data_IF_059678575026
#
_entry.id   IF_059678575026
#
_cell.length_a   1.000
_cell.length_b   1.000
_cell.length_c   1.000
_cell.angle_alpha   90.00
_cell.angle_beta   90.00
_cell.angle_gamma   90.00
#
_symmetry.space_group_name_H-M   'P 1'
#
loop_
_entity.id
_entity.type
_entity.pdbx_description
1 polymer ?
#
# COMPACT_ATOMS: atom_id res chain seq x y z
N UNK A 1 -1.76 10.62 2.62
CA UNK A 1 -3.09 9.67 2.23
C UNK A 1 -3.75 9.56 3.13
N UNK A 2 -3.45 8.69 4.26
CA UNK A 2 -4.58 8.00 5.73
C UNK A 2 -4.72 9.66 6.07
N UNK A 3 -3.94 11.09 6.12
CA UNK A 3 -5.23 12.07 6.13
C UNK A 3 -5.80 12.89 5.55
N UNK A 4 -5.78 11.96 3.86
CA UNK A 4 -7.29 12.31 3.34
C UNK A 4 -8.66 11.45 3.40
N UNK A 5 -8.13 10.34 4.07
CA UNK A 5 -8.92 9.15 4.78
C UNK A 5 -9.65 10.05 5.61
N UNK A 6 -8.95 10.13 6.62
CA UNK A 6 -9.50 11.00 7.73
C UNK A 6 -10.22 11.93 7.65
N UNK A 7 -10.29 13.01 6.79
CA UNK A 7 -10.28 13.84 6.37
C UNK A 7 -11.83 13.68 5.91
N UNK A 8 -12.23 12.79 5.00
CA UNK A 8 -13.05 12.05 4.03
C UNK A 8 -14.32 11.95 5.18
N UNK A 9 -13.87 10.81 6.28
CA UNK A 9 -13.96 9.59 7.13
C UNK A 9 -15.37 11.35 7.82
N UNK A 10 -14.68 12.43 8.92
CA UNK A 10 -14.62 13.40 9.22
C UNK A 10 -15.47 14.16 8.97
N UNK A 11 -15.70 14.46 7.61
CA UNK A 11 -16.43 15.48 6.80
C UNK A 11 -17.59 14.54 6.92
N UNK A 12 -18.19 12.92 6.73
CA UNK A 12 -18.92 12.50 6.35
C UNK A 12 -19.89 12.14 8.13
N UNK A 13 -18.83 11.70 8.75
CA UNK A 13 -19.63 11.44 10.02
C UNK A 13 -20.16 13.12 10.48
N UNK A 14 -19.54 14.39 10.68
CA UNK A 14 -19.94 15.70 11.06
C UNK A 14 -21.34 15.98 9.88
N UNK A 15 -21.41 15.61 9.28
CA UNK A 15 -22.86 15.24 7.94
C UNK A 15 -23.66 14.81 8.53
N UNK A 16 -23.11 13.34 8.75
CA UNK A 16 -24.19 12.40 9.64
C UNK A 16 -24.83 13.01 10.57
N UNK A 17 -24.24 13.73 11.39
CA UNK A 17 -24.38 13.60 13.09
C UNK A 17 -24.99 15.44 12.70
N UNK A 18 -25.05 16.46 12.13
CA UNK A 18 -25.69 17.27 12.05
C UNK A 18 -27.29 16.95 11.49
N UNK A 19 -27.17 16.04 10.53
CA UNK A 19 -28.61 15.80 10.23
C UNK A 19 -29.47 14.77 11.04
N UNK A 20 -28.68 14.38 12.35
CA UNK A 20 -29.51 13.68 13.61
C UNK A 20 -30.12 14.77 14.42
N UNK A 21 -29.21 15.60 14.38
CA UNK A 21 -29.68 16.93 15.44
C UNK A 21 -31.15 17.11 15.15
N UNK A 22 -31.83 17.33 14.13
CA UNK A 22 -33.27 17.35 14.04
C UNK A 22 -33.65 16.23 13.74
N UNK A 23 -33.73 15.29 13.57
CA UNK A 23 -34.49 13.89 13.61
C UNK A 23 -32.96 12.76 13.99
N UNK A 24 -33.43 12.51 14.85
CA UNK A 24 -32.43 11.44 15.82
C UNK A 24 -32.91 10.06 14.90
N UNK A 25 -33.71 9.78 14.51
CA UNK A 25 -33.30 8.75 13.38
C UNK A 25 -32.73 8.57 12.30
N UNK A 26 -32.44 9.81 11.75
CA UNK A 26 -31.88 10.07 10.37
C UNK A 26 -30.35 8.99 10.70
N UNK A 27 -30.54 8.39 9.10
CA UNK A 27 -29.41 7.25 9.05
C UNK A 27 -28.03 8.20 8.98
N UNK A 28 -26.89 7.13 9.46
CA UNK A 28 -25.58 7.33 8.80
C UNK A 28 -26.00 7.03 7.21
N UNK A 29 -26.10 7.45 6.60
CA UNK A 29 -25.72 7.00 5.14
C UNK A 29 -25.04 7.62 4.44
N UNK A 30 -24.17 8.69 4.58
CA UNK A 30 -22.89 9.60 4.14
C UNK A 30 -21.73 8.77 4.44
N UNK A 31 -21.52 8.42 5.78
CA UNK A 31 -20.09 7.45 6.18
C UNK A 31 -20.20 6.09 5.52
N UNK A 32 -21.71 5.39 5.22
CA UNK A 32 -21.80 4.36 4.88
C UNK A 32 -21.43 4.00 3.60
N UNK A 33 -22.16 4.98 2.69
CA UNK A 33 -21.87 5.28 1.34
C UNK A 33 -20.44 5.61 0.70
N UNK A 34 -19.38 6.52 1.74
CA UNK A 34 -17.74 6.11 1.84
C UNK A 34 -17.03 5.03 2.18
N UNK A 35 -17.70 3.92 2.99
CA UNK A 35 -17.12 2.91 3.00
C UNK A 35 -17.42 1.35 2.03
N UNK A 36 -18.47 1.98 2.00
CA UNK A 36 -18.74 1.18 0.22
C UNK A 36 -18.28 1.04 -0.54
N UNK A 37 -17.45 2.71 -1.16
CA UNK A 37 -17.13 3.19 -2.06
C UNK A 37 -15.57 3.28 -2.28
N UNK A 38 -14.91 2.73 -0.47
CA UNK A 38 -13.43 2.14 -0.77
C UNK A 38 -13.59 0.99 -0.52
N UNK A 39 -14.72 0.09 0.17
CA UNK A 39 -14.19 -1.68 -0.43
C UNK A 39 -14.23 -1.83 -2.05
N UNK A 40 -15.12 -0.71 -2.55
CA UNK A 40 -15.65 -1.43 -3.88
C UNK A 40 -13.92 -1.03 -4.63
N UNK A 41 -13.03 -0.37 -4.20
CA UNK A 41 -11.93 -0.08 -4.87
C UNK A 41 -11.17 -1.71 -4.86
N UNK A 42 -11.85 -2.46 -4.29
CA UNK A 42 -11.08 -3.93 -3.67
C UNK A 42 -10.27 -3.74 -2.72
N UNK A 43 -10.61 -2.87 -1.45
CA UNK A 43 -9.65 -3.22 -0.48
C UNK A 43 -10.71 -3.33 1.01
N UNK A 44 -9.64 -4.20 2.47
CA UNK A 44 -10.67 -4.44 2.77
C UNK A 44 -10.93 -3.50 4.02
N UNK A 45 -12.10 -2.42 4.25
CA UNK A 45 -12.02 -0.95 4.97
C UNK A 45 -13.10 -1.12 5.70
N UNK A 46 -12.80 -0.73 7.25
CA UNK A 46 -14.07 -0.68 8.13
C UNK A 46 -13.81 0.28 8.99
N UNK A 47 -14.84 1.09 9.63
CA UNK A 47 -14.75 2.19 10.34
C UNK A 47 -15.24 2.07 11.90
N UNK A 48 -14.52 2.10 13.23
CA UNK A 48 -15.08 2.21 14.41
C UNK A 48 -14.70 3.13 15.36
N UNK A 49 -15.68 3.44 16.69
CA UNK A 49 -14.77 4.05 17.50
C UNK A 49 -13.48 3.22 18.76
N UNK A 50 -12.93 3.91 18.81
CA UNK A 50 -11.82 4.13 20.14
C UNK A 50 -11.96 4.47 21.18
N UNK A 51 -12.44 4.05 22.39
CA UNK A 51 -12.38 5.05 23.79
C UNK A 51 -11.28 6.19 23.61
N UNK A 52 -10.01 5.98 23.60
CA UNK A 52 -9.27 6.40 23.62
C UNK A 52 -8.31 7.66 22.20
N UNK A 53 -9.04 7.07 20.96
CA UNK A 53 -8.23 7.60 19.80
C UNK A 53 -9.81 8.06 19.50
N UNK A 54 -10.81 8.19 19.66
CA UNK A 54 -11.63 8.65 18.74
C UNK A 54 -12.07 7.83 17.19
N UNK A 55 -12.72 8.20 16.74
CA UNK A 55 -12.93 7.67 14.97
C UNK A 55 -11.79 6.75 14.69
N UNK A 56 -11.61 5.60 14.67
CA UNK A 56 -10.70 4.74 14.04
C UNK A 56 -11.09 4.26 12.67
N UNK A 57 -10.19 3.39 12.02
CA UNK A 57 -10.19 2.68 10.48
C UNK A 57 -9.11 1.75 10.41
N UNK A 58 -9.43 0.73 9.12
CA UNK A 58 -8.64 -0.41 9.21
C UNK A 58 -7.24 0.03 8.52
N UNK A 59 -6.11 -0.02 8.90
CA UNK A 59 -5.07 0.56 8.75
C UNK A 59 -4.56 -0.44 7.01
N UNK A 60 -4.47 0.63 6.38
CA UNK A 60 -4.35 -0.09 5.01
C UNK A 60 -2.72 0.16 4.26
N UNK A 61 -2.27 -1.22 3.53
CA UNK A 61 -0.79 -1.27 3.43
C UNK A 61 -0.48 -0.26 2.10
N UNK A 62 0.64 -0.23 1.78
CA UNK A 62 1.03 1.08 0.77
C UNK A 62 0.80 0.63 -0.47
N UNK A 63 0.52 -0.99 -0.80
CA UNK A 63 -0.22 -1.41 -1.52
C UNK A 63 -1.42 -1.45 -1.96
N UNK A 64 -2.24 -1.42 -0.97
CA UNK A 64 -3.84 -1.18 -0.93
C UNK A 64 -4.24 0.71 -0.86
N UNK A 65 -3.26 1.64 -0.24
CA UNK A 65 -3.02 2.74 -0.29
C UNK A 65 -3.17 3.41 -1.82
N UNK A 66 -2.25 2.71 -2.37
CA UNK A 66 -1.98 3.22 -3.89
C UNK A 66 -3.25 3.03 -4.71
N UNK A 67 -3.83 1.68 -4.72
CA UNK A 67 -5.04 1.17 -5.14
C UNK A 67 -5.84 1.86 -5.17
N UNK A 68 -5.99 2.46 -4.21
CA UNK A 68 -6.98 3.24 -3.77
C UNK A 68 -6.99 5.11 -4.14
N UNK A 69 -6.24 5.18 -4.01
CA UNK A 69 -5.67 6.50 -4.13
C UNK A 69 -6.19 6.44 -6.11
N UNK A 70 -5.51 5.42 -7.04
CA UNK A 70 -5.73 5.40 -8.12
C UNK A 70 -7.25 5.18 -8.54
N UNK A 71 -8.20 4.46 -7.92
CA UNK A 71 -9.55 4.31 -7.93
C UNK A 71 -10.31 5.04 -7.31
N UNK A 72 -10.41 5.21 -6.27
CA UNK A 72 -11.24 6.37 -5.70
C UNK A 72 -11.78 7.93 -6.22
N UNK A 73 -11.25 9.06 -7.12
CA UNK A 73 -11.59 9.59 -7.90
C UNK A 73 -12.38 9.61 -8.75
N UNK A 74 -12.92 8.04 -9.51
CA UNK A 74 -14.37 7.96 -10.22
C UNK A 74 -15.32 7.68 -9.49
N UNK A 75 -15.03 7.16 -8.30
CA UNK A 75 -15.81 6.12 -7.49
C UNK A 75 -15.94 7.12 -6.30
N UNK A 76 -15.41 8.32 -5.75
CA UNK A 76 -16.12 9.42 -4.79
C UNK A 76 -16.76 10.46 -5.63
N UNK A 77 -17.41 10.39 -6.28
CA UNK A 77 -18.52 11.17 -6.81
C UNK A 77 -20.04 11.28 -6.43
N UNK A 78 -20.74 11.89 -5.78
CA UNK A 78 -21.84 11.75 -4.86
C UNK A 78 -21.64 10.74 -3.82
N UNK A 79 -20.63 11.05 -3.59
CA UNK A 79 -20.06 10.48 -2.07
C UNK A 79 -20.13 11.06 -0.63
N UNK A 80 -19.47 12.22 -1.16
CA UNK A 80 -19.02 13.15 0.16
C UNK A 80 -20.23 13.84 0.34
N UNK A 81 -20.74 15.12 1.20
CA UNK A 81 -21.36 16.27 1.38
C UNK A 81 -21.41 16.72 -0.18
N UNK A 82 -22.63 17.34 -0.52
CA UNK A 82 -22.42 17.81 -2.08
C UNK A 82 -22.04 19.30 -2.01
N UNK A 83 -21.26 19.95 -0.25
CA UNK A 83 -21.04 21.02 -0.31
C UNK A 83 -19.54 20.97 -0.73
N UNK A 84 -19.01 19.76 -0.24
CA UNK A 84 -17.71 19.51 -0.11
C UNK A 84 -17.20 18.72 -1.05
N UNK A 85 -17.78 17.83 -1.81
CA UNK A 85 -17.57 16.56 -2.96
C UNK A 85 -16.36 17.17 -3.62
N UNK A 86 -16.92 18.75 -4.80
CA UNK A 86 -16.02 19.02 -5.57
C UNK A 86 -14.46 19.07 -4.94
N UNK A 87 -14.35 19.62 -4.17
CA UNK A 87 -13.21 19.67 -3.29
C UNK A 87 -12.11 18.97 -3.23
N UNK A 88 -12.91 17.62 -2.32
CA UNK A 88 -12.58 16.68 -1.99
C UNK A 88 -12.09 15.30 -3.18
N UNK A 89 -13.18 15.83 -4.49
CA UNK A 89 -13.06 14.70 -5.41
C UNK A 89 -11.34 15.41 -5.97
N UNK A 90 -11.26 16.71 -6.11
CA UNK A 90 -10.18 17.21 -6.71
C UNK A 90 -9.30 16.68 -6.09
N UNK A 91 -8.65 16.81 -4.87
CA UNK A 91 -7.68 16.52 -3.63
C UNK A 91 -7.06 15.13 -4.12
N UNK A 92 -8.21 14.48 -4.09
CA UNK A 92 -7.73 12.61 -4.88
C UNK A 92 -7.19 13.00 -6.20
N UNK A 93 -7.72 13.56 -6.92
CA UNK A 93 -7.15 13.61 -8.39
C UNK A 93 -6.28 14.13 -8.30
N UNK A 94 -5.77 15.31 -7.95
CA UNK A 94 -4.03 15.66 -7.52
C UNK A 94 -3.50 15.53 -6.92
N UNK A 95 -3.75 14.35 -6.32
CA UNK A 95 -2.74 13.70 -5.11
C UNK A 95 -2.28 12.89 -5.95
N UNK A 96 -2.88 12.25 -7.33
CA UNK A 96 -3.08 10.87 -7.53
C UNK A 96 -1.96 10.75 -8.75
N UNK A 97 -1.90 12.50 -9.34
CA UNK A 97 -1.35 12.78 -10.20
C UNK A 97 0.02 13.40 -10.08
N UNK A 98 0.14 13.94 -8.73
CA UNK A 98 1.25 14.39 -8.38
C UNK A 98 2.02 13.22 -7.84
N UNK A 99 1.72 11.96 -7.46
CA UNK A 99 2.37 11.00 -6.76
C UNK A 99 2.99 10.00 -8.04
N UNK A 100 2.15 9.78 -9.24
CA UNK A 100 2.08 9.69 -10.43
C UNK A 100 3.64 9.97 -10.88
N UNK A 101 3.40 11.25 -10.96
CA UNK A 101 4.83 12.19 -12.04
C UNK A 101 5.85 11.97 -10.97
N UNK A 102 5.95 12.02 -9.25
CA UNK A 102 7.22 11.60 -8.89
C UNK A 102 8.12 9.65 -9.29
N UNK A 103 6.50 9.08 -8.61
CA UNK A 103 7.31 7.88 -9.24
C UNK A 103 7.53 7.43 -10.85
N UNK A 104 7.19 7.88 -11.56
CA UNK A 104 7.38 7.25 -12.86
C UNK A 104 7.62 7.89 -14.26
N UNK A 105 6.92 9.16 -14.23
CA UNK A 105 7.85 10.43 -15.13
C UNK A 105 9.35 10.94 -14.95
N UNK A 106 9.87 10.77 -16.32
CA UNK A 106 11.29 11.05 -15.81
C UNK A 106 11.88 12.29 -16.95
N UNK A 107 11.03 13.27 -17.53
CA UNK A 107 11.02 14.11 -18.30
C UNK A 107 11.35 15.39 -17.25
N UNK A 108 11.36 15.57 -15.67
CA UNK A 108 11.52 16.42 -15.38
C UNK A 108 11.01 17.57 -14.99
N UNK A 109 9.70 17.52 -15.69
CA UNK A 109 8.93 18.82 -16.07
C UNK A 109 8.19 19.30 -14.30
N UNK A 110 8.51 20.44 -14.47
CA UNK A 110 7.82 20.93 -12.87
C UNK A 110 6.13 20.79 -12.65
N UNK A 111 6.06 20.12 -11.66
CA UNK A 111 4.61 19.64 -11.38
C UNK A 111 4.10 20.98 -10.10
N UNK A 112 5.46 21.91 -9.66
CA UNK A 112 4.95 22.81 -8.54
C UNK A 112 3.24 23.31 -8.69
N UNK A 113 2.64 23.78 -10.08
CA UNK A 113 1.40 23.77 -10.15
C UNK A 113 0.41 23.14 -9.55
N UNK A 114 0.94 21.79 -10.07
CA UNK A 114 -0.44 20.49 -9.62
C UNK A 114 -0.02 20.25 -8.33
N UNK A 115 1.05 20.59 -7.62
CA UNK A 115 1.43 20.07 -6.16
C UNK A 115 0.69 21.39 -5.28
N UNK A 116 1.04 22.89 -5.93
CA UNK A 116 0.29 23.86 -4.98
C UNK A 116 -1.60 23.88 -5.00
N UNK A 117 -1.85 23.49 -6.11
CA UNK A 117 -2.87 23.42 -6.38
C UNK A 117 -3.94 22.22 -5.47
N UNK A 118 -3.02 20.92 -5.04
CA UNK A 118 -3.07 20.02 -4.14
C UNK A 118 -2.96 20.72 -2.76
N UNK A 119 -2.51 21.58 -2.42
CA UNK A 119 -2.03 22.05 -0.84
C UNK A 119 -3.09 22.91 -0.85
N UNK A 120 -3.31 24.16 -1.80
CA UNK A 120 -4.36 25.51 -1.93
C UNK A 120 -6.16 24.67 -1.29
N UNK A 121 -6.47 23.37 -1.73
CA UNK A 121 -7.16 23.14 -2.38
C UNK A 121 -7.58 22.14 -0.96
N UNK A 122 -5.96 21.66 -0.45
CA UNK A 122 -6.80 21.22 0.98
C UNK A 122 -6.93 22.47 1.97
N UNK A 123 -6.28 23.51 1.79
CA UNK A 123 -6.43 24.58 2.91
C UNK A 123 -7.89 24.57 2.85
N UNK A 124 -8.53 25.26 1.91
CA UNK A 124 -9.50 25.92 1.59
C UNK A 124 -11.18 25.31 1.56
N UNK A 125 -10.65 23.67 1.72
CA UNK A 125 -11.49 22.74 2.30
C UNK A 125 -11.50 22.64 3.78
N UNK A 126 -10.38 23.67 4.07
CA UNK A 126 -10.91 23.25 5.99
C UNK A 126 -11.30 24.12 6.21
N UNK A 127 -11.77 25.48 5.44
CA UNK A 127 -12.65 26.57 5.54
C UNK A 127 -14.34 25.67 6.04
N UNK A 128 -14.66 25.14 5.52
CA UNK A 128 -15.85 24.05 5.55
C UNK A 128 -15.91 23.13 5.89
N UNK A 129 -14.72 22.24 6.44
CA UNK A 129 -14.95 20.69 7.15
C UNK A 129 -13.74 20.65 7.84
N UNK A 130 -14.08 20.26 9.22
CA UNK A 130 -13.28 19.90 10.32
C UNK A 130 -12.22 18.86 9.87
N UNK A 131 -12.06 18.25 8.82
CA UNK A 131 -11.24 17.38 7.83
C UNK A 131 -10.27 17.48 7.60
N UNK A 132 -10.64 18.76 7.19
CA UNK A 132 -9.15 19.69 6.62
C UNK A 132 -9.04 21.55 6.76
N UNK A 133 -7.61 22.02 6.79
CA UNK A 133 -7.12 23.07 7.55
C UNK A 133 -5.51 22.85 7.67
N UNK A 134 -5.25 23.62 7.89
CA UNK A 134 -3.84 24.37 8.36
C UNK A 134 -3.20 23.72 9.47
N UNK A 135 -4.12 23.32 10.76
CA UNK A 135 -3.28 22.02 11.65
C UNK A 135 -3.35 20.92 11.35
N UNK A 136 -3.91 20.43 10.38
CA UNK A 136 -3.69 18.46 9.85
C UNK A 136 -2.94 18.84 8.50
N UNK A 137 -2.29 19.43 8.06
CA UNK A 137 -1.32 19.57 7.45
C UNK A 137 -0.13 18.93 8.01
N UNK A 138 0.75 17.77 7.20
CA UNK A 138 1.39 16.40 7.84
C UNK A 138 2.97 17.58 7.73
N UNK A 139 4.00 16.78 8.00
CA UNK A 139 5.19 16.88 7.35
C UNK A 139 5.75 16.29 5.97
N UNK A 140 4.86 15.39 5.69
CA UNK A 140 4.83 14.64 4.19
C UNK A 140 4.47 15.62 3.32
N UNK A 141 3.16 16.35 3.66
CA UNK A 141 2.61 17.08 2.90
C UNK A 141 3.25 18.42 2.72
N UNK A 142 3.97 19.02 3.63
CA UNK A 142 4.72 20.21 3.79
C UNK A 142 5.82 19.63 2.61
N UNK A 143 7.02 18.96 2.42
CA UNK A 143 7.59 18.18 2.09
C UNK A 143 7.44 17.80 0.39
N UNK A 144 6.09 17.31 0.22
CA UNK A 144 5.62 16.66 -0.75
C UNK A 144 5.42 17.92 -1.73
N UNK A 145 5.25 19.50 -1.05
CA UNK A 145 5.08 21.06 -1.86
C UNK A 145 6.49 21.47 -2.06
N UNK A 146 7.36 21.88 -1.04
CA UNK A 146 8.25 22.82 -1.26
C UNK A 146 9.04 22.05 -1.55
N UNK A 147 9.75 20.32 -1.28
CA UNK A 147 10.87 20.31 -1.79
C UNK A 147 10.40 18.75 -2.61
N UNK A 148 9.80 18.07 -3.05
CA UNK A 148 9.61 16.80 -3.47
C UNK A 148 9.99 17.23 -5.02
N UNK A 149 9.04 18.90 -5.27
CA UNK A 149 8.98 19.31 -6.44
C UNK A 149 10.42 19.43 -6.73
N UNK A 150 11.52 20.20 -6.46
CA UNK A 150 12.87 20.57 -6.77
C UNK A 150 13.56 19.28 -6.96
N UNK A 151 13.43 18.36 -6.22
CA UNK A 151 14.15 17.28 -6.13
C UNK A 151 13.81 16.34 -7.60
N UNK A 152 12.44 16.37 -7.92
CA UNK A 152 11.55 15.50 -8.82
C UNK A 152 12.68 16.39 -10.32
N UNK A 153 12.60 17.62 -10.49
CA UNK A 153 13.31 18.35 -11.41
C UNK A 153 14.48 18.08 -11.59
N UNK A 154 15.53 17.84 -10.46
CA UNK A 154 16.81 17.59 -10.19
C UNK A 154 17.29 16.16 -11.03
N UNK A 155 16.48 15.39 -10.29
CA UNK A 155 16.41 14.04 -9.99
C UNK A 155 15.91 13.58 -11.59
N UNK A 156 15.00 14.03 -11.97
CA UNK A 156 13.97 13.61 -13.11
C UNK A 156 12.85 12.19 -12.34
N UNK A 157 13.36 11.82 -11.72
CA UNK A 157 12.58 10.65 -11.08
C UNK A 157 12.73 10.36 -9.70
N UNK A 158 11.70 10.58 -8.73
CA UNK A 158 11.99 10.34 -7.30
C UNK A 158 11.76 8.83 -7.08
N UNK A 159 11.24 8.08 -7.60
CA UNK A 159 10.60 6.41 -7.84
C UNK A 159 12.22 5.61 -8.09
N UNK A 160 13.28 6.13 -8.71
CA UNK A 160 14.60 5.65 -8.78
C UNK A 160 15.15 6.35 -7.40
N UNK A 161 15.00 6.88 -6.55
CA UNK A 161 15.21 6.85 -5.40
C UNK A 161 14.73 6.81 -4.09
N UNK A 162 13.51 5.47 -4.52
CA UNK A 162 13.09 5.02 -3.43
C UNK A 162 13.12 4.18 -2.15
N UNK A 163 12.69 3.76 -1.63
CA UNK A 163 13.44 2.95 -0.40
C UNK A 163 12.74 1.39 -0.55
N UNK A 164 11.58 1.43 -1.51
CA UNK A 164 11.18 0.49 -1.74
C UNK A 164 11.46 -0.81 -2.04
N UNK A 165 12.69 -1.13 -2.59
CA UNK A 165 13.49 -2.49 -2.62
C UNK A 165 14.04 -2.50 -1.51
N UNK A 166 14.40 -1.58 -0.32
CA UNK A 166 14.68 -1.92 0.85
C UNK A 166 14.24 -2.62 1.49
N UNK A 167 13.01 -2.77 1.30
CA UNK A 167 11.87 -2.64 2.31
C UNK A 167 11.39 -4.54 2.16
N UNK A 168 11.49 -4.26 0.55
CA UNK A 168 11.25 -5.90 -0.27
C UNK A 168 12.50 -6.69 0.16
N UNK A 169 13.78 -6.79 0.34
CA UNK A 169 14.78 -7.25 0.66
C UNK A 169 14.70 -7.28 2.16
N UNK A 170 14.58 -6.47 3.15
CA UNK A 170 13.67 -7.15 4.59
C UNK A 170 12.89 -8.29 4.50
N UNK A 171 12.09 -8.53 3.84
CA UNK A 171 10.74 -9.40 3.82
C UNK A 171 11.90 -11.03 3.81
N UNK A 172 12.17 -10.60 2.51
CA UNK A 172 13.04 -11.43 2.19
C UNK A 172 14.38 -11.98 3.53
N UNK A 173 14.73 -11.48 3.66
CA UNK A 173 15.78 -11.57 5.03
C UNK A 173 14.80 -12.15 6.18
N UNK A 174 13.81 -11.10 6.20
CA UNK A 174 12.61 -12.03 8.03
C UNK A 174 12.34 -13.57 7.44
N UNK A 175 12.24 -13.90 6.30
CA UNK A 175 11.36 -14.97 5.75
C UNK A 175 12.53 -15.76 6.40
N UNK A 176 14.07 -15.73 5.35
CA UNK A 176 15.35 -16.66 5.39
C UNK A 176 15.39 -16.52 6.93
N UNK A 177 15.59 -15.77 7.86
CA UNK A 177 15.62 -15.51 8.98
C UNK A 177 14.75 -16.41 9.94
N UNK A 178 13.72 -16.95 9.95
CA UNK A 178 12.54 -17.77 10.34
C UNK A 178 12.62 -19.13 9.74
N UNK A 179 12.85 -19.39 8.54
CA UNK A 179 12.42 -20.65 7.73
C UNK A 179 14.33 -21.34 7.34
N UNK A 180 15.31 -20.65 7.73
CA UNK A 180 16.38 -21.44 6.73
C UNK A 180 17.54 -21.20 7.78
N UNK A 181 17.64 -20.75 8.48
CA UNK A 181 18.64 -20.16 9.28
C UNK A 181 18.95 -21.28 10.78
N UNK A 182 19.95 -21.73 10.99
CA UNK A 182 20.23 -22.70 12.40
C UNK A 182 19.92 -22.25 13.66
N UNK A 183 19.83 -20.09 13.42
CA UNK A 183 19.72 -19.62 14.49
C UNK A 183 20.79 -19.17 15.43
N UNK A 184 21.87 -19.79 15.35
CA UNK A 184 23.26 -19.80 15.74
C UNK A 184 24.27 -18.49 15.45
N UNK A 185 23.90 -18.33 14.39
CA UNK A 185 24.61 -16.87 13.61
C UNK A 185 23.64 -16.92 12.56
N UNK A 186 22.50 -16.29 13.14
CA UNK A 186 21.53 -16.42 12.01
C UNK A 186 21.57 -14.97 10.65
N UNK A 187 22.22 -13.80 11.31
CA UNK A 187 22.98 -12.72 10.61
C UNK A 187 23.50 -12.88 9.46
N UNK A 188 24.52 -13.77 9.59
CA UNK A 188 25.72 -13.93 9.06
C UNK A 188 24.89 -15.36 7.95
N UNK A 189 23.97 -16.23 8.70
CA UNK A 189 23.31 -17.60 7.37
C UNK A 189 22.01 -16.48 7.05
N UNK A 190 22.04 -15.63 7.44
CA UNK A 190 20.47 -14.70 6.57
C UNK A 190 21.04 -13.69 5.22
N UNK A 191 22.25 -13.62 5.51
CA UNK A 191 23.01 -12.27 4.53
C UNK A 191 23.90 -13.93 3.14
N UNK A 192 24.17 -14.48 3.76
CA UNK A 192 24.71 -15.91 2.78
C UNK A 192 23.76 -16.42 2.03
N UNK A 193 22.64 -16.60 2.47
CA UNK A 193 21.29 -16.88 1.86
C UNK A 193 20.84 -16.12 0.84
N UNK A 194 20.56 -15.10 1.28
CA UNK A 194 20.09 -14.13 0.39
C UNK A 194 20.88 -13.41 -1.10
N UNK A 195 22.73 -13.70 -0.96
CA UNK A 195 23.35 -13.96 -1.29
C UNK A 195 23.38 -14.72 -2.47
N UNK A 196 23.57 -15.93 -1.84
CA UNK A 196 23.29 -17.01 -2.90
C UNK A 196 21.80 -17.03 -3.62
N UNK A 197 20.06 -16.27 -3.50
CA UNK A 197 19.15 -16.59 -3.89
C UNK A 197 19.87 -15.36 -5.26
N UNK A 198 19.99 -13.72 -4.59
CA UNK A 198 20.77 -13.30 -6.13
C UNK A 198 21.34 -13.90 -6.85
N UNK A 199 22.54 -14.66 -6.80
CA UNK A 199 23.42 -15.36 -7.92
C UNK A 199 22.71 -16.47 -8.46
N UNK A 200 21.69 -17.16 -7.88
CA UNK A 200 20.73 -18.01 -8.55
C UNK A 200 20.33 -18.05 -9.56
N UNK A 201 20.01 -16.44 -9.85
CA UNK A 201 19.01 -15.91 -10.59
C UNK A 201 19.64 -16.20 -12.11
N UNK A 202 20.94 -16.28 -11.90
CA UNK A 202 21.96 -16.74 -13.09
C UNK A 202 22.23 -18.17 -13.23
N UNK A 203 21.13 -18.65 -13.96
CA UNK A 203 21.06 -20.30 -14.92
C UNK A 203 21.70 -21.34 -13.52
N UNK A 204 19.92 -22.09 -13.05
CA UNK A 204 20.35 -23.66 -12.12
C UNK A 204 21.02 -24.69 -13.51
N UNK A 205 22.17 -24.08 -13.30
CA UNK A 205 22.27 -26.04 -14.16
C UNK A 205 21.93 -26.72 -13.24
N UNK A 206 21.20 -27.73 -14.01
CA UNK A 206 20.52 -29.14 -13.47
C UNK A 206 21.90 -30.11 -13.25
N UNK A 207 22.17 -30.47 -11.76
CA UNK A 207 23.36 -31.48 -12.23
C UNK A 207 23.27 -32.65 -12.48
N UNK A 208 23.77 -33.15 -13.33
CA UNK A 208 23.35 -34.54 -13.75
C UNK A 208 23.67 -35.60 -12.60
N UNK A 209 22.61 -35.93 -12.48
CA UNK A 209 22.73 -36.71 -11.87
C UNK A 209 23.33 -37.95 -11.63
N UNK A 210 24.49 -38.22 -11.59
CA UNK A 210 25.33 -39.85 -12.29
C UNK A 210 25.36 -41.21 -11.32
N UNK A 211 24.09 -41.96 -11.76
CA UNK A 211 24.03 -42.70 -11.17
C UNK A 211 25.08 -43.79 -11.37
N UNK A 212 26.18 -43.89 -9.71
CA UNK A 212 27.15 -44.81 -9.79
C UNK A 212 27.12 -46.24 -9.27
N UNK A 213 25.99 -46.36 -8.77
CA UNK A 213 25.73 -47.87 -8.28
C UNK A 213 24.74 -48.59 -9.66
N UNK A 214 25.37 -49.05 -10.27
CA UNK A 214 24.45 -50.05 -11.38
C UNK A 214 23.41 -51.12 -10.89
N UNK A 215 24.12 -51.70 -9.53
CA UNK A 215 23.36 -52.65 -8.73
C UNK A 215 21.80 -51.97 -8.42
N UNK A 216 22.06 -51.43 -7.47
CA UNK A 216 21.19 -50.22 -7.16
C UNK A 216 19.67 -49.33 -7.75
N UNK A 217 20.62 -49.20 -9.37
CA UNK A 217 19.96 -48.77 -9.65
C UNK A 217 19.03 -49.90 -11.04
N UNK A 218 19.43 -50.88 -10.65
CA UNK A 218 19.22 -51.99 -11.87
C UNK A 218 17.77 -52.27 -11.28
N UNK A 219 16.97 -51.86 -12.45
CA UNK A 219 15.54 -52.23 -12.75
C UNK A 219 14.85 -53.46 -11.87
N UNK A 220 15.61 -54.32 -11.63
CA UNK A 220 15.14 -55.74 -10.74
C UNK A 220 14.98 -55.35 -9.88
N UNK A 221 16.35 -54.31 -8.58
CA UNK A 221 15.77 -53.87 -6.93
C UNK A 221 14.74 -52.69 -6.99
N UNK A 222 14.61 -52.19 -8.39
CA UNK A 222 13.14 -50.86 -8.13
C UNK A 222 12.41 -51.91 -8.29
N UNK A 223 11.73 -52.68 -8.73
CA UNK A 223 10.67 -53.49 -8.84
C UNK A 223 10.68 -54.49 -7.71
N UNK A 224 11.67 -55.14 -7.41
CA UNK A 224 11.64 -55.50 -5.63
C UNK A 224 10.55 -54.77 -4.63
N UNK A 225 11.57 -53.64 -4.66
CA UNK A 225 11.05 -52.80 -3.04
C UNK A 225 9.90 -52.31 -3.45
N UNK A 226 9.55 -52.30 -5.04
CA UNK A 226 7.74 -51.50 -5.33
C UNK A 226 6.96 -52.44 -5.11
N UNK A 227 7.20 -53.37 -5.24
CA UNK A 227 6.38 -54.99 -4.65
C UNK A 227 5.93 -54.97 -3.85
N UNK A 228 7.33 -55.15 -2.90
CA UNK A 228 7.51 -55.43 -1.32
C UNK A 228 6.27 -54.39 -0.49
N UNK A 229 6.39 -53.20 -1.32
CA UNK A 229 5.52 -51.94 -0.75
C UNK A 229 3.98 -52.46 -0.58
N UNK A 230 3.78 -52.93 -1.64
CA UNK A 230 2.58 -53.14 -2.33
C UNK A 230 1.73 -54.73 -1.41
N UNK A 231 2.86 -55.69 -0.77
CA UNK A 231 2.24 -56.71 0.09
C UNK A 231 1.96 -56.02 1.60
N UNK A 232 2.81 -54.95 1.68
CA UNK A 232 2.49 -54.13 3.31
C UNK A 232 1.12 -53.55 3.12
N UNK A 233 0.12 -53.33 2.47
CA UNK A 233 -1.02 -53.41 2.55
C UNK A 233 -2.33 -54.23 2.79
#
# INVERSE_FOLDING_TARGET
>A
MKRLIDGLLVDAEDHDNRAKVPNPKASSSTLKRIIHEINSCGVKFDVWHDERKGMAFTTLTGGEMKRLLKLSPDKLPGSPPAQTEAKTVRIWKLFEEVLDNFEHIVDGLSIQNKASQLFETFLELGKECKGYGPELVTPYMHILVHRAVSKHETFKCLGWLSSQETEGKNDVLKHLHHSKTNKSNAVQDGLKLAKRLEVAEYVRISRAYRKLDAKYWSEDLIQEIRAQKLLCR
#
